data_IF_494687050915
#
_entry.id   IF_494687050915
#
_cell.length_a   1.000
_cell.length_b   1.000
_cell.length_c   1.000
_cell.angle_alpha   90.00
_cell.angle_beta   90.00
_cell.angle_gamma   90.00
#
_symmetry.space_group_name_H-M   'P 1'
#
loop_
_entity.id
_entity.type
_entity.pdbx_description
1 polymer ?
#
# COMPACT_ATOMS: atom_id res chain seq x y z
N UNK A 1 22.45 -23.82 1.26
CA UNK A 1 21.68 -22.87 0.30
C UNK A 1 22.00 -21.26 -0.05
N UNK A 2 22.14 -20.97 -0.64
CA UNK A 2 22.71 -19.72 -1.52
C UNK A 2 21.84 -18.59 -1.22
N UNK A 3 22.17 -17.62 0.11
CA UNK A 3 21.18 -16.94 0.33
C UNK A 3 21.24 -15.97 -1.12
N UNK A 4 20.19 -15.79 -1.53
CA UNK A 4 20.06 -15.10 -2.90
C UNK A 4 19.95 -13.45 -2.31
N UNK A 5 20.58 -12.63 -2.73
CA UNK A 5 21.12 -11.37 -1.83
C UNK A 5 20.09 -10.66 -2.94
N UNK A 6 18.80 -10.52 -2.60
CA UNK A 6 17.64 -9.77 -2.86
C UNK A 6 17.97 -8.66 -3.71
N UNK A 7 18.47 -8.05 -5.14
CA UNK A 7 19.25 -6.77 -5.24
C UNK A 7 17.96 -5.62 -5.21
N UNK A 8 18.00 -4.65 -4.41
CA UNK A 8 16.84 -3.43 -3.97
C UNK A 8 16.85 -3.26 -5.36
N UNK A 9 15.83 -2.54 -5.97
CA UNK A 9 15.01 -2.12 -7.08
C UNK A 9 14.48 -0.60 -6.74
N UNK A 10 14.58 0.28 -7.99
CA UNK A 10 14.21 1.32 -7.79
C UNK A 10 12.89 1.57 -8.65
N UNK A 11 12.15 2.40 -8.11
CA UNK A 11 10.61 2.32 -8.79
C UNK A 11 10.30 3.81 -8.52
N UNK A 12 9.61 4.12 -10.05
CA UNK A 12 9.27 5.30 -10.20
C UNK A 12 7.49 5.32 -10.01
N UNK A 13 6.87 6.52 -9.38
CA UNK A 13 5.37 6.13 -9.14
C UNK A 13 4.65 8.23 -9.50
N UNK A 14 4.07 7.79 -10.50
CA UNK A 14 3.28 9.31 -10.54
C UNK A 14 2.14 9.79 -9.68
N UNK A 15 2.31 10.90 -9.13
CA UNK A 15 1.16 11.18 -8.18
C UNK A 15 0.37 12.18 -8.66
N UNK A 16 -1.03 12.27 -8.56
CA UNK A 16 -1.68 13.47 -8.91
C UNK A 16 -1.45 14.24 -8.42
N UNK A 17 -2.47 15.45 -9.55
CA UNK A 17 -1.78 17.09 -9.00
C UNK A 17 -2.16 17.69 -7.53
N UNK A 18 -1.12 17.67 -6.50
CA UNK A 18 -1.21 18.51 -5.70
C UNK A 18 0.32 18.14 -4.95
N UNK A 19 1.40 19.06 -5.41
CA UNK A 19 2.87 18.46 -4.81
C UNK A 19 2.88 18.93 -3.28
N UNK A 20 1.91 20.35 -2.75
CA UNK A 20 2.75 20.84 -1.08
C UNK A 20 1.84 20.32 -0.81
N UNK A 21 0.50 20.15 -0.78
CA UNK A 21 -0.14 19.04 -0.07
C UNK A 21 -0.14 17.55 0.34
N UNK A 22 0.31 17.09 -0.56
CA UNK A 22 1.06 15.42 -0.49
C UNK A 22 2.02 15.36 0.32
N UNK A 23 3.05 16.48 -0.16
CA UNK A 23 4.33 16.22 0.65
C UNK A 23 4.43 16.46 2.03
N UNK A 24 3.54 17.07 2.75
CA UNK A 24 2.64 17.61 4.02
C UNK A 24 2.36 16.23 4.39
N UNK A 25 1.53 15.56 4.25
CA UNK A 25 0.74 14.23 4.48
C UNK A 25 1.36 13.25 4.70
N UNK A 26 2.53 13.20 3.21
CA UNK A 26 3.16 12.44 3.49
C UNK A 26 4.14 12.05 4.62
N UNK A 27 4.93 12.87 4.86
CA UNK A 27 5.23 13.35 6.01
C UNK A 27 5.20 13.48 7.57
N UNK A 28 3.82 13.64 7.39
CA UNK A 28 2.97 13.53 8.96
C UNK A 28 2.57 11.74 8.97
N UNK A 29 2.50 11.19 7.89
CA UNK A 29 1.51 10.06 7.74
C UNK A 29 1.92 8.82 7.39
N UNK A 30 3.41 8.75 6.74
CA UNK A 30 3.81 8.25 5.73
C UNK A 30 3.31 8.22 4.55
N UNK A 31 3.56 7.91 3.45
CA UNK A 31 2.92 7.03 2.16
C UNK A 31 2.17 5.71 1.95
N UNK A 32 1.34 5.93 1.66
CA UNK A 32 0.26 4.93 1.09
C UNK A 32 -0.27 4.51 -0.38
N UNK A 33 0.14 3.50 -1.49
CA UNK A 33 -0.43 3.84 -2.82
C UNK A 33 -0.73 2.97 -3.26
N UNK A 34 -2.07 2.87 -4.01
CA UNK A 34 -2.79 1.73 -5.06
C UNK A 34 -1.53 0.97 -5.72
N UNK A 35 -1.48 -0.48 -5.94
CA UNK A 35 -0.68 0.14 -6.90
C UNK A 35 -1.26 -1.74 -7.96
N UNK A 36 -0.99 -1.79 -9.25
CA UNK A 36 -1.43 -2.83 -9.60
C UNK A 36 -0.90 -4.51 -9.17
N UNK A 37 -1.92 -5.48 -9.33
CA UNK A 37 -1.55 -6.63 -8.33
C UNK A 37 -0.16 -7.36 -8.70
N UNK A 38 0.13 -7.01 -10.15
CA UNK A 38 1.26 -7.78 -11.09
C UNK A 38 2.20 -6.79 -10.47
N UNK A 39 2.19 -5.54 -10.36
CA UNK A 39 3.41 -4.47 -9.96
C UNK A 39 3.70 -5.10 -8.80
N UNK A 40 2.79 -5.38 -7.82
CA UNK A 40 2.89 -5.97 -6.29
C UNK A 40 3.43 -6.92 -6.31
N UNK A 41 3.44 -7.80 -6.40
CA UNK A 41 4.55 -9.02 -6.75
C UNK A 41 5.79 -8.92 -6.48
N UNK A 42 6.17 -7.87 -7.76
CA UNK A 42 7.30 -7.78 -8.37
C UNK A 42 8.36 -6.83 -7.07
N UNK A 43 7.81 -5.97 -6.41
CA UNK A 43 8.37 -5.13 -5.65
C UNK A 43 8.49 -5.99 -4.04
N UNK A 44 9.70 -5.84 -4.06
CA UNK A 44 10.47 -6.25 -2.14
C UNK A 44 10.27 -5.42 -1.49
N UNK A 45 10.76 -6.05 -0.33
CA UNK A 45 11.04 -4.64 1.00
C UNK A 45 11.64 -4.52 0.60
N UNK A 46 12.10 -3.16 1.14
CA UNK A 46 13.24 -2.06 1.14
C UNK A 46 13.49 -1.79 -0.31
N UNK A 47 12.64 -1.67 -1.36
CA UNK A 47 12.84 -0.83 -2.85
C UNK A 47 12.59 0.10 -2.23
N UNK A 48 13.17 0.99 -2.95
CA UNK A 48 13.02 2.51 -2.79
C UNK A 48 12.05 2.94 -4.30
N UNK A 49 10.86 3.80 -4.11
CA UNK A 49 9.84 4.40 -4.64
C UNK A 49 9.80 5.75 -4.83
N UNK A 50 9.84 6.38 -6.10
CA UNK A 50 10.61 7.27 -6.41
C UNK A 50 8.51 8.33 -6.50
N UNK A 51 8.27 8.92 -5.69
CA UNK A 51 7.42 9.97 -5.70
C UNK A 51 7.28 11.19 -7.05
N UNK A 52 6.62 10.75 -8.58
CA UNK A 52 6.70 12.26 -8.91
C UNK A 52 5.87 13.01 -9.70
N UNK A 53 6.20 13.83 -10.75
CA UNK A 53 4.97 14.59 -11.19
C UNK A 53 5.46 14.36 -12.79
N UNK A 54 4.62 13.61 -13.88
CA UNK A 54 4.76 13.59 -15.04
C UNK A 54 4.36 15.00 -15.23
N UNK A 55 5.55 15.87 -16.51
CA UNK A 55 5.39 16.64 -16.96
C UNK A 55 6.17 16.71 -18.60
N UNK A 56 4.95 16.60 -18.70
CA UNK A 56 4.90 16.01 -20.16
C UNK A 56 5.86 17.37 -21.47
N UNK A 57 6.68 17.16 -22.24
CA UNK A 57 7.89 17.86 -23.13
C UNK A 57 6.63 18.29 -24.25
N UNK A 58 5.34 17.79 -24.55
CA UNK A 58 4.67 18.20 -25.51
C UNK A 58 3.10 18.59 -25.03
N UNK A 59 2.57 19.68 -24.62
CA UNK A 59 1.52 20.00 -24.33
C UNK A 59 0.95 20.73 -25.52
N UNK A 60 0.25 20.57 -26.51
CA UNK A 60 -1.13 20.86 -26.94
C UNK A 60 -0.72 21.90 -28.22
N UNK A 61 0.39 21.92 -28.70
CA UNK A 61 0.83 22.04 -30.60
C UNK A 61 -0.55 21.62 -31.57
N UNK A 62 -1.00 22.59 -32.19
CA UNK A 62 -1.47 22.11 -33.65
C UNK A 62 -0.38 21.98 -34.41
N UNK A 63 0.09 20.60 -34.61
CA UNK A 63 1.43 20.49 -35.52
C UNK A 63 0.62 19.38 -36.71
N UNK A 64 1.19 19.90 -37.93
CA UNK A 64 0.78 18.86 -38.90
C UNK A 64 0.70 17.17 -38.73
N UNK A 65 -0.47 16.81 -39.55
CA UNK A 65 -0.65 15.20 -39.19
C UNK A 65 0.57 13.99 -39.46
N UNK A 66 1.52 14.39 -40.53
CA UNK A 66 2.54 13.94 -40.44
C UNK A 66 4.21 13.67 -39.27
N UNK A 67 3.98 14.83 -38.45
CA UNK A 67 4.83 15.57 -37.49
C UNK A 67 4.12 14.59 -36.23
N UNK A 68 2.81 14.58 -36.19
CA UNK A 68 2.25 13.57 -35.57
C UNK A 68 2.31 12.32 -35.32
N UNK A 69 2.25 11.93 -36.44
CA UNK A 69 2.59 10.93 -36.60
C UNK A 69 4.17 9.62 -35.99
N UNK A 70 4.96 10.62 -36.64
CA UNK A 70 6.80 10.31 -36.30
C UNK A 70 6.65 11.15 -34.73
N UNK A 71 5.80 11.87 -33.88
CA UNK A 71 6.20 11.91 -32.53
C UNK A 71 5.17 11.00 -31.81
N UNK A 72 4.26 10.36 -32.33
CA UNK A 72 3.07 9.50 -31.64
C UNK A 72 3.60 9.21 -30.23
N UNK A 73 5.34 8.08 -30.60
CA UNK A 73 5.37 7.70 -29.63
C UNK A 73 6.29 8.60 -28.36
N UNK A 74 6.74 9.81 -29.00
CA UNK A 74 7.48 10.98 -28.27
C UNK A 74 6.66 11.70 -27.34
N UNK A 75 4.91 12.05 -27.61
CA UNK A 75 3.62 12.41 -27.36
C UNK A 75 3.62 12.13 -25.80
N UNK A 76 4.25 10.88 -25.26
CA UNK A 76 3.83 10.12 -24.12
C UNK A 76 4.81 10.12 -23.23
N UNK A 77 6.15 10.18 -23.88
CA UNK A 77 7.16 10.74 -22.91
C UNK A 77 7.19 12.19 -22.40
N UNK A 78 7.79 12.07 -21.59
CA UNK A 78 8.02 13.89 -20.63
C UNK A 78 9.43 13.63 -19.46
N UNK A 79 9.14 14.48 -18.59
CA UNK A 79 10.16 14.03 -17.10
C UNK A 79 9.31 14.25 -16.07
N UNK A 80 9.84 13.10 -15.26
CA UNK A 80 9.42 12.87 -13.75
C UNK A 80 10.24 13.80 -13.06
N UNK A 81 9.40 15.11 -11.97
CA UNK A 81 9.76 15.78 -11.29
C UNK A 81 9.85 15.16 -10.01
N UNK A 82 10.93 14.76 -9.34
CA UNK A 82 11.08 14.30 -7.97
C UNK A 82 10.35 14.79 -7.06
N UNK A 83 9.96 14.49 -5.99
CA UNK A 83 9.34 15.01 -4.98
C UNK A 83 9.69 14.36 -3.65
N UNK A 84 9.48 13.34 -2.99
CA UNK A 84 9.83 12.42 -2.61
C UNK A 84 10.50 11.32 -2.65
N UNK A 85 11.05 10.11 -2.05
CA UNK A 85 11.19 9.14 -2.12
C UNK A 85 10.64 8.34 -0.53
N UNK A 86 10.26 6.91 -0.34
CA UNK A 86 10.61 6.27 0.21
C UNK A 86 10.60 4.79 0.40
N UNK A 87 11.20 3.88 1.18
CA UNK A 87 11.47 2.54 1.11
C UNK A 87 9.96 1.64 1.31
N UNK A 88 9.65 0.76 0.64
CA UNK A 88 8.80 -0.14 1.16
C UNK A 88 9.10 -0.75 2.18
N UNK A 89 7.95 -0.51 3.67
CA UNK A 89 8.39 -1.15 4.59
C UNK A 89 6.47 -1.42 5.27
N UNK A 90 5.75 -1.26 4.12
CA UNK A 90 4.30 -1.54 4.52
C UNK A 90 3.77 -1.79 3.12
N UNK A 91 3.07 -3.44 3.65
CA UNK A 91 2.22 -4.09 2.26
C UNK A 91 -0.17 -3.64 3.13
N UNK A 92 -0.60 -2.87 2.53
CA UNK A 92 -1.67 -2.80 2.79
C UNK A 92 -2.78 -3.28 2.18
N UNK A 93 -3.29 -3.94 2.52
CA UNK A 93 -4.24 -5.05 2.18
C UNK A 93 -5.64 -4.41 2.50
N UNK A 94 -6.34 -3.87 1.18
CA UNK A 94 -7.71 -3.51 1.65
C UNK A 94 -8.80 -4.16 1.67
N UNK A 95 -9.60 -4.43 2.79
CA UNK A 95 -11.15 -4.86 3.04
C UNK A 95 -11.34 -6.17 2.30
N UNK A 96 -10.98 -7.07 2.83
CA UNK A 96 -11.37 -8.65 2.51
C UNK A 96 -11.28 -9.31 3.69
N UNK A 97 -12.40 -9.24 4.82
CA UNK A 97 -11.99 -9.87 5.62
C UNK A 97 -12.18 -11.43 5.88
N UNK A 98 -12.84 -12.35 4.58
CA UNK A 98 -12.52 -13.44 4.61
C UNK A 98 -11.46 -13.83 4.11
N UNK A 99 -10.88 -13.36 3.13
CA UNK A 99 -9.83 -13.90 2.71
C UNK A 99 -8.50 -13.57 3.94
N UNK A 100 -8.60 -12.22 4.62
CA UNK A 100 -7.82 -12.39 5.25
C UNK A 100 -7.68 -12.74 6.48
N UNK A 101 -9.29 -13.41 7.03
CA UNK A 101 -9.15 -14.52 7.99
C UNK A 101 -8.37 -15.94 7.80
N UNK A 102 -8.52 -16.39 6.67
CA UNK A 102 -8.28 -17.74 6.31
C UNK A 102 -6.63 -17.17 5.71
N UNK A 103 -6.09 -16.27 4.96
CA UNK A 103 -4.39 -16.02 5.06
C UNK A 103 -3.76 -15.82 6.56
N UNK A 104 -4.70 -15.39 7.49
CA UNK A 104 -3.74 -15.36 8.78
C UNK A 104 -4.22 -16.91 9.83
N UNK A 105 -4.59 -17.94 8.81
CA UNK A 105 -4.87 -18.97 9.36
C UNK A 105 -3.66 -20.42 8.60
N UNK A 106 -3.32 -20.16 7.36
CA UNK A 106 -2.19 -20.43 6.21
C UNK A 106 -1.25 -20.63 6.87
N UNK A 107 -0.94 -22.38 7.42
CA UNK A 107 0.59 -22.59 8.15
C UNK A 107 1.74 -22.05 7.17
N UNK A 108 2.06 -21.58 6.12
CA UNK A 108 2.74 -21.03 5.26
C UNK A 108 3.23 -19.28 5.87
N UNK A 109 1.96 -18.61 6.01
CA UNK A 109 1.69 -17.47 6.86
C UNK A 109 2.39 -17.05 8.61
N UNK A 110 1.73 -18.37 9.13
CA UNK A 110 1.65 -18.83 10.44
C UNK A 110 3.10 -19.31 10.72
N UNK A 111 4.06 -19.62 10.25
CA UNK A 111 5.32 -20.24 10.18
C UNK A 111 6.39 -18.65 9.97
N UNK A 112 6.18 -17.49 9.55
CA UNK A 112 6.59 -16.29 9.25
C UNK A 112 6.37 -15.11 10.05
N UNK A 113 5.34 -15.35 10.82
CA UNK A 113 4.43 -14.38 11.70
C UNK A 113 5.43 -13.73 12.98
N UNK A 114 5.78 -13.07 13.12
CA UNK A 114 7.31 -12.39 13.85
C UNK A 114 6.57 -11.46 15.15
N UNK A 115 5.22 -11.23 14.89
CA UNK A 115 4.78 -9.65 15.93
C UNK A 115 3.37 -9.78 14.98
N UNK A 116 2.45 -9.36 15.86
CA UNK A 116 1.14 -8.43 15.47
C UNK A 116 0.42 -7.27 16.45
N UNK A 117 -0.05 -6.91 16.10
CA UNK A 117 -0.58 -5.82 16.68
C UNK A 117 -1.99 -5.26 16.35
N UNK A 118 -3.33 -5.77 17.10
CA UNK A 118 -4.35 -5.25 17.10
C UNK A 118 -4.42 -3.85 17.48
N UNK A 119 -4.61 -2.83 16.20
CA UNK A 119 -5.30 -1.82 16.48
C UNK A 119 -7.03 -1.31 17.00
N UNK A 120 -7.45 -2.48 16.99
CA UNK A 120 -9.00 -2.73 17.80
C UNK A 120 -9.31 -2.59 18.97
N UNK A 121 -9.27 -1.65 20.27
CA UNK A 121 -9.13 -2.04 21.43
C UNK A 121 -10.10 -2.98 21.67
N UNK A 122 -9.81 -4.14 21.99
CA UNK A 122 -10.32 -5.45 22.62
C UNK A 122 -11.80 -5.80 21.32
N UNK A 123 -11.32 -5.14 19.93
CA UNK A 123 -12.77 -5.68 19.22
C UNK A 123 -14.13 -4.36 19.34
N UNK A 124 -13.62 -3.30 20.07
CA UNK A 124 -14.83 -2.77 19.84
C UNK A 124 -15.32 -1.01 19.84
N UNK A 125 -13.94 -0.75 19.16
CA UNK A 125 -13.52 0.53 18.84
C UNK A 125 -13.12 0.10 17.23
N UNK A 126 -13.28 1.57 15.98
CA UNK A 126 -12.56 1.31 15.27
C UNK A 126 -11.07 1.44 14.85
N UNK A 127 -10.29 0.44 14.57
CA UNK A 127 -8.89 0.51 14.45
C UNK A 127 -8.09 2.06 14.09
N UNK A 128 -6.52 2.25 13.88
CA UNK A 128 -6.18 3.60 13.90
C UNK A 128 -6.61 4.11 12.53
N UNK A 129 -7.39 5.73 12.44
CA UNK A 129 -7.70 6.05 11.55
C UNK A 129 -7.13 6.73 10.93
N UNK A 130 -7.01 6.69 9.08
CA UNK A 130 -6.31 7.69 8.40
C UNK A 130 -6.46 8.02 7.87
N UNK A 131 -6.78 9.38 7.84
CA UNK A 131 -7.25 10.28 6.44
C UNK A 131 -6.54 11.06 5.46
N UNK A 132 -6.30 10.70 4.69
CA UNK A 132 -5.49 11.66 3.25
C UNK A 132 -6.42 12.33 2.33
N UNK A 133 -5.98 13.36 1.67
CA UNK A 133 -6.73 13.87 1.13
C UNK A 133 -7.60 12.97 -0.45
N UNK A 134 -6.69 12.18 -0.82
CA UNK A 134 -7.10 11.40 -1.71
C UNK A 134 -8.27 9.94 -1.03
N UNK A 135 -8.57 10.03 0.18
CA UNK A 135 -9.53 9.07 0.91
C UNK A 135 -9.17 8.73 2.35
N UNK A 136 -9.98 7.92 2.68
CA UNK A 136 -9.98 7.88 4.42
C UNK A 136 -10.10 6.23 4.43
N UNK A 137 -9.46 5.45 5.65
CA UNK A 137 -9.31 4.04 6.02
C UNK A 137 -9.22 3.88 7.17
N UNK A 138 -9.15 2.82 7.86
CA UNK A 138 -8.66 1.93 9.17
C UNK A 138 -7.89 1.18 9.15
N UNK A 139 -6.70 1.52 9.95
CA UNK A 139 -5.79 0.51 10.34
C UNK A 139 -6.34 -0.88 11.41
N UNK A 140 -7.00 -2.10 10.89
CA UNK A 140 -7.20 -2.96 12.05
C UNK A 140 -5.98 -3.61 12.45
N UNK A 141 -5.49 -4.01 12.34
CA UNK A 141 -4.12 -4.88 12.48
C UNK A 141 -3.12 -4.45 11.63
N UNK A 142 -1.58 -4.78 12.20
CA UNK A 142 -0.44 -4.98 11.55
C UNK A 142 0.21 -5.87 11.78
N UNK A 143 0.93 -6.55 11.15
CA UNK A 143 1.39 -8.15 11.39
C UNK A 143 2.81 -7.92 10.20
N UNK A 144 3.93 -8.17 11.49
CA UNK A 144 4.88 -8.12 11.02
C UNK A 144 5.16 -9.94 10.64
N UNK A 145 5.69 -9.80 9.45
CA UNK A 145 6.47 -11.35 8.42
C UNK A 145 7.84 -11.29 8.21
N UNK A 146 8.03 -12.36 8.01
CA UNK A 146 9.46 -13.04 7.53
C UNK A 146 9.52 -13.71 6.10
N UNK A 147 8.19 -12.95 5.20
CA UNK A 147 7.62 -13.13 4.01
C UNK A 147 8.13 -12.38 3.21
N UNK A 148 8.62 -12.31 1.74
CA UNK A 148 8.45 -11.59 0.92
C UNK A 148 7.46 -11.07 0.13
N UNK A 149 7.29 -9.59 -0.18
CA UNK A 149 5.93 -9.22 -0.36
C UNK A 149 5.53 -9.63 -1.45
N UNK A 150 5.90 -10.70 -2.76
CA UNK A 150 5.90 -11.63 -3.56
C UNK A 150 4.37 -12.73 -3.31
N UNK A 151 5.67 -13.17 -1.96
CA UNK A 151 4.92 -14.27 -1.91
C UNK A 151 3.68 -14.67 -0.81
N UNK A 152 3.74 -13.55 -0.20
CA UNK A 152 2.52 -12.74 0.33
C UNK A 152 1.70 -12.99 -0.15
N UNK A 153 1.45 -12.03 -1.55
CA UNK A 153 0.46 -11.92 -2.63
C UNK A 153 -0.01 -12.70 -2.85
N UNK A 154 1.38 -14.28 -2.94
CA UNK A 154 1.01 -15.47 -3.72
C UNK A 154 0.13 -16.22 -2.81
N UNK A 155 0.53 -16.37 -1.72
CA UNK A 155 -0.77 -17.31 -0.82
C UNK A 155 -1.65 -16.72 -0.62
N UNK A 156 -1.82 -15.75 -0.66
CA UNK A 156 -3.46 -14.70 -0.62
C UNK A 156 -3.77 -14.84 -2.02
N UNK A 157 -3.19 -14.78 -3.20
CA UNK A 157 -4.08 -15.27 -4.54
C UNK A 157 -4.77 -16.85 -4.66
N UNK A 158 -3.46 -17.58 -3.78
CA UNK A 158 -4.07 -19.44 -4.14
C UNK A 158 -4.86 -19.49 -3.31
N UNK A 159 -5.42 -18.64 -2.15
CA UNK A 159 -6.72 -18.86 -1.07
C UNK A 159 -7.86 -18.20 -1.78
N UNK A 160 -7.35 -16.78 -2.49
CA UNK A 160 -8.58 -16.41 -3.47
C UNK A 160 -8.81 -17.29 -4.21
N UNK A 161 -8.11 -17.80 -5.33
CA UNK A 161 -8.49 -19.17 -6.52
C UNK A 161 -9.20 -20.52 -5.55
N UNK A 162 -8.23 -20.80 -4.40
CA UNK A 162 -9.16 -21.94 -4.11
C UNK A 162 -10.66 -21.97 -3.66
N UNK A 163 -10.74 -20.86 -3.26
CA UNK A 163 -12.18 -20.42 -2.36
C UNK A 163 -13.04 -20.07 -3.15
N UNK A 164 -12.98 -19.08 -4.14
CA UNK A 164 -13.40 -18.46 -5.08
C UNK A 164 -13.72 -17.36 -4.05
N UNK A 165 -13.05 -16.63 -3.70
CA UNK A 165 -12.73 -15.23 -2.39
C UNK A 165 -12.46 -13.78 -3.78
N UNK A 166 -12.94 -13.52 -3.61
CA UNK A 166 -11.84 -11.98 -4.38
C UNK A 166 -10.66 -11.82 -4.22
N UNK A 167 -10.20 -11.31 -5.31
CA UNK A 167 -8.82 -11.15 -4.77
C UNK A 167 -8.56 -9.73 -4.35
N UNK A 168 -7.62 -9.68 -3.13
CA UNK A 168 -7.39 -8.48 -2.34
C UNK A 168 -6.78 -7.11 -3.26
N UNK A 169 -7.11 -5.65 -3.13
CA UNK A 169 -6.58 -4.48 -3.57
C UNK A 169 -5.35 -4.34 -2.73
N UNK A 170 -4.25 -4.34 -3.27
CA UNK A 170 -2.77 -4.31 -2.54
C UNK A 170 -2.13 -2.41 -2.61
N UNK A 171 -2.12 -1.66 -1.82
CA UNK A 171 -0.87 -0.62 -1.50
C UNK A 171 0.00 -0.78 -0.61
N UNK A 172 1.47 -0.40 -1.57
CA UNK A 172 2.58 -0.60 -1.03
C UNK A 172 3.04 1.21 -0.11
N UNK A 173 3.68 1.06 0.62
CA UNK A 173 3.94 2.53 1.49
C UNK A 173 5.15 2.09 2.29
N UNK A 174 5.32 3.29 3.04
CA UNK A 174 6.93 3.71 3.79
C UNK A 174 7.01 5.34 4.47
N UNK A 175 7.82 5.25 5.31
CA UNK A 175 8.03 6.98 5.82
C UNK A 175 8.61 7.55 4.73
N UNK A 176 8.38 8.57 4.36
CA UNK A 176 9.63 9.46 3.72
C UNK A 176 11.11 8.93 4.05
N UNK A 177 11.89 9.09 2.88
CA UNK A 177 13.07 9.14 3.12
C UNK A 177 14.01 10.06 2.60
N UNK A 178 13.18 10.90 1.42
CA UNK A 178 14.35 12.07 1.00
C UNK A 178 13.01 12.95 0.34
N UNK A 179 13.28 13.90 0.50
CA UNK A 179 12.86 15.13 -0.39
C UNK A 179 13.44 15.89 -1.46
N UNK A 180 12.95 16.15 -2.59
CA UNK A 180 13.85 16.98 -3.26
C UNK A 180 12.55 18.51 -3.56
N UNK A 181 13.92 19.67 -3.35
CA UNK A 181 13.61 21.06 -3.36
C UNK A 181 13.48 21.81 -4.66
N UNK A 182 12.99 20.57 -5.74
CA UNK A 182 13.10 20.98 -7.31
C UNK A 182 13.96 21.58 -8.09
N UNK A 183 14.46 20.46 -9.22
CA UNK A 183 15.52 20.08 -9.97
C UNK A 183 15.76 18.83 -9.97
N UNK A 184 15.84 17.78 -9.23
CA UNK A 184 15.91 16.44 -9.98
C UNK A 184 14.61 16.08 -10.56
N UNK A 185 14.78 15.50 -11.72
CA UNK A 185 13.83 14.68 -12.63
C UNK A 185 14.15 13.62 -13.06
N UNK A 186 13.59 12.55 -13.84
CA UNK A 186 13.67 11.65 -14.62
C UNK A 186 13.63 12.21 -16.03
N UNK A 187 14.29 12.31 -17.08
CA UNK A 187 14.13 12.35 -18.10
C UNK A 187 13.72 11.33 -19.28
N UNK A 188 12.63 11.69 -20.26
CA UNK A 188 12.38 10.79 -21.56
C UNK A 188 11.96 9.56 -20.61
N UNK A 189 10.52 9.89 -19.78
CA UNK A 189 10.29 8.55 -19.44
C UNK A 189 8.37 8.73 -19.67
N UNK A 190 7.94 8.00 -20.15
CA UNK A 190 6.29 7.78 -19.98
C UNK A 190 5.63 7.62 -19.01
N UNK A 191 4.27 8.14 -18.85
CA UNK A 191 3.41 7.75 -17.80
C UNK A 191 2.99 6.83 -17.58
N UNK A 192 3.04 6.13 -16.41
CA UNK A 192 2.10 4.62 -16.07
C UNK A 192 1.43 5.11 -14.64
N UNK A 193 0.54 4.09 -14.74
CA UNK A 193 -0.79 4.69 -13.51
C UNK A 193 0.11 3.87 -12.32
N UNK A 194 1.17 2.97 -12.50
CA UNK A 194 1.19 1.87 -11.59
C UNK A 194 3.00 2.20 -11.34
N UNK A 195 3.37 1.10 -10.95
CA UNK A 195 4.68 1.54 -10.48
C UNK A 195 5.63 1.09 -12.05
N UNK A 196 6.36 2.41 -12.66
CA UNK A 196 7.75 1.94 -13.26
C UNK A 196 8.97 1.27 -12.32
N UNK A 197 9.74 0.33 -12.83
CA UNK A 197 11.08 0.37 -12.47
C UNK A 197 11.97 1.01 -13.60
N UNK A 198 12.90 1.72 -12.59
CA UNK A 198 14.23 2.33 -12.80
C UNK A 198 15.29 1.51 -13.46
N UNK A 199 15.75 1.72 -14.77
CA UNK A 199 16.75 0.63 -14.70
C UNK A 199 18.24 1.60 -14.08
N UNK A 200 18.80 0.11 -12.89
CA UNK A 200 20.05 0.64 -12.08
C UNK A 200 19.67 0.00 -11.30
N UNK A 201 21.14 -0.15 -10.49
CA UNK A 201 21.12 -1.76 -9.16
C UNK A 201 21.91 -0.46 -8.22
N UNK A 202 20.56 -0.46 -7.31
CA UNK A 202 21.83 0.05 -5.68
C UNK A 202 21.93 -1.10 -4.79
N UNK A 203 23.08 -0.84 -4.06
CA UNK A 203 23.34 -1.91 -3.26
C UNK A 203 23.19 -1.10 -1.99
N UNK A 204 22.34 -1.76 -0.88
CA UNK A 204 21.55 -1.23 -0.02
C UNK A 204 21.88 -2.37 1.33
N UNK A 205 21.45 -1.77 2.20
CA UNK A 205 21.13 -2.90 3.78
C UNK A 205 19.80 -3.45 3.32
N UNK A 206 19.21 -4.50 4.25
CA UNK A 206 18.79 -5.49 4.50
C UNK A 206 17.41 -4.78 5.35
N UNK A 207 16.53 -4.53 5.46
CA UNK A 207 15.40 -3.69 6.08
C UNK A 207 14.65 -4.75 7.10
N UNK A 208 14.72 -4.76 8.21
CA UNK A 208 14.67 -5.14 9.25
C UNK A 208 13.64 -5.86 10.36
N UNK A 209 12.33 -4.47 9.72
CA UNK A 209 11.00 -4.44 9.97
C UNK A 209 10.07 -4.13 8.83
N UNK A 210 9.43 -5.02 8.07
CA UNK A 210 8.60 -4.84 6.95
C UNK A 210 6.95 -5.33 7.72
N UNK A 211 5.99 -5.05 7.43
CA UNK A 211 4.57 -4.88 7.79
C UNK A 211 3.57 -5.00 7.28
N UNK A 212 2.69 -6.39 7.48
CA UNK A 212 1.27 -5.79 6.48
C UNK A 212 0.18 -5.20 7.35
N UNK A 213 -0.74 -4.33 6.76
CA UNK A 213 -1.41 -3.60 7.73
C UNK A 213 -2.91 -4.16 6.56
N UNK A 214 -3.77 -4.33 7.68
CA UNK A 214 -5.36 -4.69 7.07
C UNK A 214 -6.11 -3.80 7.23
N UNK A 215 -6.75 -2.90 6.24
CA UNK A 215 -6.91 -1.95 6.22
C UNK A 215 -8.42 -1.87 5.39
N UNK A 216 -9.69 -1.62 6.90
CA UNK A 216 -10.92 -1.50 6.55
C UNK A 216 -11.86 -0.47 6.17
N UNK A 217 -12.67 -0.51 5.71
CA UNK A 217 -13.29 0.45 5.17
C UNK A 217 -12.69 1.98 3.91
N UNK A 218 -12.02 1.16 3.37
CA UNK A 218 -11.53 2.89 2.53
C UNK A 218 -12.24 2.83 1.46
N UNK A 219 -12.41 4.41 1.54
CA UNK A 219 -13.42 5.46 1.01
C UNK A 219 -12.56 6.24 0.06
N UNK A 220 -12.48 5.98 -1.71
CA UNK A 220 -11.74 7.19 -2.02
C UNK A 220 -12.97 8.91 -2.48
N UNK A 221 -12.11 9.44 -2.21
CA UNK A 221 -12.82 10.94 -2.54
C UNK A 221 -12.31 11.62 -4.47
N UNK A 222 -13.49 11.60 -4.37
CA UNK A 222 -13.35 12.50 -6.22
C UNK A 222 -13.10 13.94 -6.16
N UNK A 223 -14.48 14.28 -5.30
CA UNK A 223 -13.86 15.64 -4.74
C UNK A 223 -14.07 16.67 -3.35
N UNK A 224 -13.50 17.30 -3.07
CA UNK A 224 -13.50 18.58 -1.60
C UNK A 224 -14.68 18.27 -0.68
N UNK A 225 -15.75 18.46 -2.00
CA UNK A 225 -17.54 17.82 -1.52
C UNK A 225 -17.58 16.57 -0.69
N UNK A 226 -17.22 15.69 -1.62
CA UNK A 226 -17.47 14.59 -0.83
C UNK A 226 -16.73 14.20 0.50
N UNK A 227 -15.24 14.72 0.43
CA UNK A 227 -14.55 14.93 1.28
C UNK A 227 -15.24 15.57 2.95
N UNK A 228 -15.50 16.42 2.21
CA UNK A 228 -16.50 17.28 3.31
C UNK A 228 -17.70 16.43 4.00
N UNK A 229 -18.45 16.23 3.02
CA UNK A 229 -19.42 15.19 3.78
C UNK A 229 -18.98 14.19 4.19
N UNK A 230 -18.30 13.44 4.28
CA UNK A 230 -17.58 12.33 4.51
C UNK A 230 -16.93 12.61 6.25
N UNK A 231 -16.46 13.80 6.19
CA UNK A 231 -15.94 14.20 7.72
C UNK A 231 -17.03 14.74 8.98
N UNK A 232 -17.95 15.53 7.54
CA UNK A 232 -19.22 16.01 8.96
C UNK A 232 -19.66 14.57 9.28
N UNK A 233 -20.26 13.87 8.25
CA UNK A 233 -20.94 12.74 8.86
C UNK A 233 -20.32 11.78 9.79
N UNK A 234 -18.91 11.27 9.71
CA UNK A 234 -18.34 10.99 10.33
C UNK A 234 -18.20 11.76 12.35
N UNK A 235 -18.03 13.15 12.16
CA UNK A 235 -18.53 13.79 13.21
C UNK A 235 -19.82 13.71 13.99
N UNK A 236 -21.15 13.71 12.90
CA UNK A 236 -22.22 13.50 13.30
C UNK A 236 -22.82 12.04 14.30
N UNK A 237 -21.97 11.23 13.98
CA UNK A 237 -22.46 9.75 13.58
C UNK A 237 -21.12 8.87 13.30
N UNK A 238 -20.81 8.18 14.25
CA UNK A 238 -19.49 7.23 13.90
C UNK A 238 -20.27 5.74 13.17
N UNK A 239 -21.11 5.52 13.44
CA UNK A 239 -22.25 4.34 13.21
C UNK A 239 -22.71 4.47 11.32
N UNK A 240 -22.56 5.49 10.94
CA UNK A 240 -22.96 6.08 9.80
C UNK A 240 -21.59 5.64 8.56
N UNK A 241 -20.47 5.70 8.88
CA UNK A 241 -19.16 5.31 8.18
C UNK A 241 -18.84 4.15 7.77
N UNK A 242 -19.66 3.19 9.24
CA UNK A 242 -19.50 1.57 8.65
C UNK A 242 -20.95 1.13 7.76
N UNK A 243 -21.37 1.68 7.41
CA UNK A 243 -22.25 1.03 6.60
C UNK A 243 -21.97 1.42 5.33
N UNK A 244 -21.44 0.45 4.76
CA UNK A 244 -21.53 0.03 3.35
C UNK A 244 -22.68 0.19 2.63
N UNK A 245 -23.04 0.43 1.28
CA UNK A 245 -24.35 0.05 0.05
C UNK A 245 -23.91 -1.37 0.64
N UNK A 246 -25.14 -2.28 1.34
CA UNK A 246 -25.32 -3.48 1.77
C UNK A 246 -24.19 -4.82 1.77
N UNK A 247 -24.92 -5.19 3.49
CA UNK A 247 -23.82 -5.57 4.19
C UNK A 247 -22.73 -6.56 4.55
N UNK A 248 -21.35 -6.52 4.17
CA UNK A 248 -20.55 -7.42 4.91
C UNK A 248 -21.04 -7.63 6.13
N UNK A 249 -21.12 -9.37 6.34
CA UNK A 249 -21.75 -9.50 7.96
C UNK A 249 -20.45 -9.22 8.55
N UNK A 250 -21.28 -8.72 10.20
CA UNK A 250 -20.53 -8.44 11.52
C UNK A 250 -20.06 -9.99 11.78
N UNK A 251 -20.17 -10.82 11.34
CA UNK A 251 -19.19 -12.21 11.65
C UNK A 251 -17.83 -11.78 11.47
N UNK A 252 -17.31 -11.57 10.21
CA UNK A 252 -15.85 -11.29 10.06
C UNK A 252 -14.62 -10.65 10.66
N UNK A 253 -15.64 -10.39 11.15
CA UNK A 253 -14.43 -8.96 12.10
C UNK A 253 -14.61 -9.10 13.58
N UNK A 254 -15.21 -10.57 13.57
CA UNK A 254 -15.20 -11.15 14.88
C UNK A 254 -13.85 -12.48 14.82
N UNK A 255 -14.36 -12.80 13.57
CA UNK A 255 -12.88 -14.01 13.24
C UNK A 255 -11.91 -13.49 13.34
N UNK A 256 -11.31 -12.40 12.38
CA UNK A 256 -10.19 -11.64 12.34
C UNK A 256 -9.82 -11.35 14.02
N UNK A 257 -10.55 -10.93 14.81
CA UNK A 257 -10.11 -10.93 15.93
C UNK A 257 -9.53 -11.47 16.92
N UNK A 258 -10.80 -12.41 16.93
CA UNK A 258 -10.67 -13.96 17.21
C UNK A 258 -9.06 -14.28 17.18
N UNK A 259 -9.51 -14.79 15.79
CA UNK A 259 -7.56 -15.30 15.40
C UNK A 259 -6.47 -14.83 15.63
N UNK A 260 -6.55 -13.35 15.64
CA UNK A 260 -5.37 -12.42 16.67
C UNK A 260 -5.07 -12.10 17.66
N UNK A 261 -6.03 -12.71 18.70
CA UNK A 261 -6.18 -12.97 19.85
C UNK A 261 -5.40 -14.32 19.97
N UNK A 262 -6.19 -15.31 19.30
CA UNK A 262 -5.27 -16.77 19.27
C UNK A 262 -3.85 -16.36 19.61
N UNK A 263 -3.88 -16.19 17.85
CA UNK A 263 -2.24 -16.08 17.55
C UNK A 263 -1.64 -14.67 18.69
N UNK A 264 -1.62 -13.95 19.74
CA UNK A 264 -0.75 -13.35 20.45
C UNK A 264 -0.58 -14.16 21.33
N UNK A 265 -1.83 -15.15 21.82
CA UNK A 265 -2.03 -16.02 23.04
C UNK A 265 -0.46 -16.86 22.80
N UNK A 266 -0.83 -17.62 21.65
CA UNK A 266 0.33 -18.65 21.25
C UNK A 266 2.03 -17.68 21.65
N UNK A 267 1.91 -17.16 20.69
CA UNK A 267 3.12 -16.39 20.83
C UNK A 267 4.10 -16.00 22.17
N UNK A 268 2.84 -15.28 22.94
CA UNK A 268 3.37 -15.29 24.58
C UNK A 268 3.35 -16.25 25.46
N UNK A 269 2.67 -17.56 25.08
CA UNK A 269 3.35 -18.79 25.48
C UNK A 269 4.62 -19.27 25.01
N UNK A 270 4.64 -19.32 23.66
CA UNK A 270 6.06 -19.78 22.92
C UNK A 270 7.39 -19.05 23.77
N UNK A 271 7.21 -17.75 23.95
CA UNK A 271 8.10 -16.69 24.49
C UNK A 271 8.22 -17.07 25.95
N UNK A 272 7.27 -17.08 27.01
CA UNK A 272 7.82 -17.83 28.38
C UNK A 272 8.48 -19.15 27.99
N UNK A 273 8.57 -19.99 27.15
CA UNK A 273 8.79 -21.45 27.04
C UNK A 273 10.41 -21.37 26.57
N UNK A 274 11.24 -20.35 26.40
CA UNK A 274 12.19 -20.24 26.04
C UNK A 274 12.89 -19.08 27.24
N UNK A 275 12.36 -18.69 28.04
CA UNK A 275 12.99 -17.97 29.02
C UNK A 275 12.97 -18.96 30.47
N UNK A 276 12.85 -19.97 30.60
CA UNK A 276 12.82 -21.17 31.62
C UNK A 276 13.79 -21.96 31.36
#
# INVERSE_FOLDING_TARGET
MKKQTNKQKEHILFIGKNYNSFLKEAKKKGISRNIPLTQAKRVNWGDRVYCSFHEKYFTGGNYPSEIVNFMGNLKQLGRARLICSFRVTNLYVKDNPELMSKFLKDERVQENITDITDHTEGGSQPGKSVDRDCGSYHIGASISLNMDTGEIIDVMNDIAGKEGIEKASIMIGGRVEQTFKNGEAVENIKFTRGLKTLEGEVKLERIKKSKVNIVEGYRQYKTKKDRMEAIERRLGNLDDFFKKPKEAPRKVKKVINKAVKEINKELQENGRANLS
#
